data_IF_568181242111
#
_entry.id   IF_568181242111
#
_cell.length_a   1.000
_cell.length_b   1.000
_cell.length_c   1.000
_cell.angle_alpha   90.00
_cell.angle_beta   90.00
_cell.angle_gamma   90.00
#
_symmetry.space_group_name_H-M   'P 1'
#
loop_
_entity.id
_entity.type
_entity.pdbx_description
1 polymer ?
#
# COMPACT_ATOMS: atom_id res chain seq x y z
N UNK A 1 7.64 2.59 -11.79
CA UNK A 1 7.90 1.16 -11.90
C UNK A 1 7.26 0.51 -10.65
N UNK A 2 6.58 -0.65 -10.65
CA UNK A 2 5.78 -1.60 -9.55
C UNK A 2 4.75 -1.47 -9.32
N UNK A 3 3.33 -2.53 -8.95
CA UNK A 3 2.25 -2.46 -8.52
C UNK A 3 2.21 -2.80 -7.30
N UNK A 4 3.78 -2.26 -6.17
CA UNK A 4 3.24 -2.54 -4.42
C UNK A 4 2.64 -1.21 -4.34
N UNK A 5 2.57 -1.02 -2.72
CA UNK A 5 2.04 0.47 -2.50
C UNK A 5 2.51 1.51 -2.30
N UNK A 6 3.58 1.03 -2.59
CA UNK A 6 4.59 2.16 -2.86
C UNK A 6 4.09 2.81 -4.39
N UNK A 7 4.11 2.18 -5.33
CA UNK A 7 3.77 2.38 -6.65
C UNK A 7 2.59 2.94 -7.04
N UNK A 8 1.55 1.72 -6.51
CA UNK A 8 -0.15 2.47 -6.07
C UNK A 8 -0.47 4.02 -5.83
N UNK A 9 0.66 4.35 -4.37
CA UNK A 9 0.52 5.21 -4.08
C UNK A 9 1.03 5.96 -4.71
N UNK A 10 1.89 6.02 -5.06
CA UNK A 10 2.47 6.79 -6.53
C UNK A 10 1.79 7.36 -7.60
N UNK A 11 1.07 6.36 -8.12
CA UNK A 11 0.02 6.53 -9.17
C UNK A 11 -1.45 7.10 -8.65
N UNK A 12 -1.58 6.88 -7.54
CA UNK A 12 -2.80 7.93 -7.00
C UNK A 12 -2.32 9.50 -6.70
N UNK A 13 -1.07 9.41 -6.63
CA UNK A 13 -0.50 10.65 -6.35
C UNK A 13 -0.14 11.60 -7.32
N UNK A 14 0.08 10.98 -8.53
CA UNK A 14 0.00 11.52 -10.06
C UNK A 14 -1.02 11.72 -10.48
N UNK A 15 -1.90 11.02 -10.61
CA UNK A 15 -3.13 10.69 -11.08
C UNK A 15 -4.35 12.24 -11.59
N UNK A 16 -4.09 13.03 -10.25
CA UNK A 16 -4.64 14.76 -10.83
C UNK A 16 -3.47 15.61 -11.51
N UNK A 17 -2.91 15.23 -12.04
CA UNK A 17 -1.72 16.11 -12.34
C UNK A 17 -0.89 15.60 -14.32
N UNK A 18 -1.35 14.39 -14.65
CA UNK A 18 -0.72 14.04 -15.84
C UNK A 18 -2.53 12.97 -16.48
N UNK A 19 -2.50 13.36 -17.91
CA UNK A 19 -3.56 12.90 -18.81
C UNK A 19 -3.80 11.24 -18.69
N UNK A 20 -2.32 10.64 -18.36
CA UNK A 20 -2.40 9.29 -18.32
C UNK A 20 -1.14 8.32 -17.34
N UNK A 21 -1.45 7.84 -16.21
CA UNK A 21 -0.56 7.05 -15.24
C UNK A 21 -0.14 5.36 -15.77
N UNK A 22 0.53 5.04 -15.97
CA UNK A 22 0.68 3.89 -15.94
C UNK A 22 1.47 3.26 -15.11
N UNK A 23 1.04 2.19 -14.29
CA UNK A 23 2.00 1.50 -13.76
C UNK A 23 2.34 -0.02 -14.00
N UNK A 24 3.82 -0.21 -14.35
CA UNK A 24 3.68 -1.22 -14.90
C UNK A 24 4.44 -2.73 -13.63
N UNK A 25 3.89 -3.70 -13.57
CA UNK A 25 4.30 -4.30 -12.81
C UNK A 25 4.67 -5.95 -13.48
N UNK A 26 5.89 -6.80 -12.99
CA UNK A 26 6.36 -7.19 -13.36
C UNK A 26 5.20 -9.11 -13.24
N UNK A 27 4.50 -8.94 -11.90
CA UNK A 27 3.86 -10.18 -11.61
C UNK A 27 2.56 -10.03 -12.14
N UNK A 28 1.45 -10.85 -12.17
CA UNK A 28 0.04 -10.90 -12.11
C UNK A 28 0.02 -10.98 -10.92
N UNK A 29 -1.24 -9.72 -10.81
CA UNK A 29 -1.82 -9.19 -9.68
C UNK A 29 -3.29 -10.12 -9.26
N UNK A 30 -2.65 -10.64 -7.86
CA UNK A 30 -4.20 -11.56 -7.99
C UNK A 30 -5.31 -10.61 -7.68
N UNK A 31 -6.18 -11.40 -7.97
CA UNK A 31 -7.94 -10.93 -8.05
C UNK A 31 -8.33 -10.22 -6.44
N UNK A 32 -8.05 -11.43 -5.70
CA UNK A 32 -8.25 -11.67 -4.22
C UNK A 32 -6.81 -11.18 -3.07
N UNK A 33 -7.01 -11.20 -1.91
CA UNK A 33 -5.63 -11.00 -0.82
C UNK A 33 -4.90 -12.30 -0.91
N UNK A 34 -3.97 -12.32 -2.01
CA UNK A 34 -3.26 -13.45 -2.18
C UNK A 34 -1.48 -13.04 -2.12
N UNK A 35 -0.53 -14.47 -1.90
CA UNK A 35 0.73 -13.35 -1.79
C UNK A 35 0.88 -14.27 -3.27
N UNK A 36 1.90 -13.02 -3.54
CA UNK A 36 2.52 -13.17 -4.80
C UNK A 36 4.52 -13.05 -5.00
N UNK A 37 4.66 -13.37 -5.74
CA UNK A 37 6.65 -13.79 -5.43
C UNK A 37 6.86 -12.52 -5.27
N UNK A 38 7.06 -11.12 -6.12
CA UNK A 38 7.56 -10.28 -5.41
C UNK A 38 7.20 -9.30 -4.46
N UNK A 39 6.10 -9.90 -3.42
CA UNK A 39 6.35 -9.33 -2.48
C UNK A 39 6.20 -10.17 -1.13
N UNK A 40 7.44 -10.72 -0.87
CA UNK A 40 8.24 -12.01 -0.20
C UNK A 40 7.96 -11.51 1.48
N UNK A 41 7.18 -10.63 1.72
CA UNK A 41 7.35 -10.28 3.23
C UNK A 41 5.64 -10.16 3.88
N UNK A 42 5.26 -10.07 2.60
CA UNK A 42 3.66 -10.74 2.52
C UNK A 42 3.27 -11.11 3.45
N UNK A 43 4.09 -12.33 4.38
CA UNK A 43 3.97 -13.17 5.55
C UNK A 43 3.95 -12.88 6.78
N UNK A 44 4.70 -11.61 6.92
CA UNK A 44 5.14 -10.53 8.16
C UNK A 44 4.15 -10.32 8.78
N UNK A 45 3.19 -9.61 9.89
CA UNK A 45 2.83 -8.80 10.26
C UNK A 45 2.90 -7.53 10.16
N UNK A 46 1.90 -6.85 9.57
CA UNK A 46 1.71 -5.53 9.13
C UNK A 46 0.52 -4.67 9.85
N UNK A 47 0.56 -3.60 9.73
CA UNK A 47 0.13 -2.60 10.26
C UNK A 47 0.29 -1.07 9.67
N UNK A 48 -0.87 0.20 9.74
CA UNK A 48 -0.66 1.39 8.90
C UNK A 48 -0.08 2.02 10.19
N UNK A 49 0.68 3.14 10.19
CA UNK A 49 0.96 4.29 11.18
C UNK A 49 0.15 4.95 10.34
N UNK A 50 -0.10 6.30 11.25
CA UNK A 50 -1.22 7.29 11.28
C UNK A 50 -0.95 8.01 10.46
N UNK A 51 0.33 8.73 10.21
CA UNK A 51 0.77 9.55 8.98
C UNK A 51 0.42 8.67 7.89
N UNK A 52 0.73 7.63 7.43
CA UNK A 52 0.47 6.65 6.29
C UNK A 52 -0.80 6.52 6.19
N UNK A 53 -1.17 5.91 7.27
CA UNK A 53 -2.87 6.10 7.16
C UNK A 53 -3.66 6.84 6.61
N UNK A 54 -3.27 8.20 6.92
CA UNK A 54 -4.01 9.73 6.50
C UNK A 54 -3.60 9.88 5.49
N UNK A 55 -1.94 10.26 4.68
CA UNK A 55 -1.64 10.02 3.80
C UNK A 55 -2.32 9.35 2.23
N UNK A 56 -2.26 8.03 2.42
CA UNK A 56 -3.55 6.82 1.93
C UNK A 56 -4.81 7.64 1.59
N UNK A 57 -5.01 7.78 2.85
CA UNK A 57 -6.46 8.70 2.79
C UNK A 57 -6.89 9.33 1.95
N UNK A 58 -5.75 10.29 2.18
CA UNK A 58 -5.90 11.81 1.00
C UNK A 58 -5.94 11.43 -0.41
N UNK A 59 -5.00 10.47 -0.88
CA UNK A 59 -5.27 10.07 -2.29
C UNK A 59 -6.19 9.10 -2.81
N UNK A 60 -6.88 8.32 -2.06
CA UNK A 60 -7.87 7.15 -2.06
C UNK A 60 -8.87 7.52 -1.03
N UNK A 61 -9.90 8.55 -1.09
CA UNK A 61 -10.94 8.40 -0.14
C UNK A 61 -11.68 6.85 0.20
N UNK A 62 -12.25 7.00 1.46
CA UNK A 62 -12.84 5.76 1.72
C UNK A 62 -11.36 4.41 1.70
N UNK A 63 -11.00 4.56 1.69
CA UNK A 63 -9.95 3.68 1.75
C UNK A 63 -9.53 2.65 3.16
N UNK A 64 -9.65 3.87 4.20
CA UNK A 64 -9.69 3.48 5.99
C UNK A 64 -10.90 1.91 5.99
N UNK A 65 -12.10 2.66 5.20
CA UNK A 65 -13.88 2.00 5.79
C UNK A 65 -13.20 0.58 4.77
N UNK A 66 -13.06 1.01 3.35
CA UNK A 66 -12.75 -0.71 3.09
C UNK A 66 -11.96 -1.33 3.70
N UNK A 67 -10.49 -0.94 3.74
CA UNK A 67 -9.96 -1.88 4.63
C UNK A 67 -10.31 -2.47 5.54
N UNK A 68 -10.79 -1.52 6.29
CA UNK A 68 -11.77 -2.29 7.80
C UNK A 68 -12.87 -3.60 7.44
N UNK A 69 -13.55 -3.09 6.53
CA UNK A 69 -14.57 -3.70 5.83
C UNK A 69 -14.35 -5.38 5.78
N UNK A 70 -12.93 -5.11 4.97
CA UNK A 70 -12.35 -6.41 4.34
C UNK A 70 -11.81 -7.14 5.69
N UNK A 71 -11.62 -6.20 6.73
CA UNK A 71 -11.26 -7.70 7.78
C UNK A 71 -9.89 -6.64 8.67
N UNK A 72 -9.56 -5.75 8.46
CA UNK A 72 -8.45 -4.65 8.69
C UNK A 72 -9.34 -4.81 10.57
N UNK A 73 -8.41 -4.07 11.24
CA UNK A 73 -8.37 -4.30 12.91
C UNK A 73 -7.73 -3.20 13.23
N UNK A 74 -8.95 -1.72 13.64
CA UNK A 74 -8.22 -0.87 14.26
C UNK A 74 -7.75 -1.60 15.83
N UNK A 75 -6.92 -1.13 16.34
CA UNK A 75 -6.09 -1.44 17.23
C UNK A 75 -5.39 -0.50 18.03
N UNK A 76 -5.24 -0.60 19.76
CA UNK A 76 -4.42 -0.02 19.82
C UNK A 76 -3.62 -0.50 20.36
N UNK A 77 -2.20 -0.07 20.02
CA UNK A 77 -1.32 -1.08 20.47
C UNK A 77 -0.68 -1.05 21.93
N UNK A 78 -0.66 0.13 22.12
CA UNK A 78 -0.55 0.50 24.11
C UNK A 78 -1.74 -0.49 24.75
N UNK A 79 -2.61 -1.34 24.24
CA UNK A 79 -3.43 -1.88 24.86
C UNK A 79 -3.51 -3.20 24.58
N UNK A 80 -3.60 -3.64 22.94
CA UNK A 80 -3.88 -4.76 21.94
C UNK A 80 -2.53 -5.63 21.96
N UNK A 81 -1.34 -4.98 21.82
CA UNK A 81 0.27 -5.51 21.60
C UNK A 81 0.58 -5.92 23.02
N UNK A 82 1.66 -6.97 23.45
CA UNK A 82 2.36 -6.88 24.00
C UNK A 82 3.77 -6.27 23.74
N UNK A 83 4.71 -5.81 25.02
CA UNK A 83 6.26 -5.32 24.42
C UNK A 83 7.02 -5.79 25.39
N UNK A 84 8.13 -6.11 24.91
CA UNK A 84 9.27 -6.62 25.96
C UNK A 84 10.46 -5.96 25.84
N UNK A 85 11.06 -4.98 26.56
CA UNK A 85 12.45 -4.64 25.88
C UNK A 85 13.45 -4.95 27.38
N UNK A 86 14.38 -4.24 27.81
CA UNK A 86 15.94 -4.47 28.62
C UNK A 86 15.33 -4.32 29.78
N UNK A 87 13.65 -3.65 30.07
CA UNK A 87 13.56 -3.53 31.17
C UNK A 87 12.70 -4.00 31.45
N UNK A 88 12.00 -4.75 30.95
CA UNK A 88 10.89 -6.02 31.19
C UNK A 88 9.35 -5.02 29.97
N UNK A 89 8.16 -6.44 30.16
CA UNK A 89 7.61 -5.76 29.81
C UNK A 89 6.31 -4.66 29.90
N UNK A 90 6.27 -3.44 28.98
CA UNK A 90 6.26 -2.16 29.02
C UNK A 90 4.33 -2.41 29.69
N UNK A 91 4.32 -1.75 30.74
CA UNK A 91 2.67 -1.66 30.83
C UNK A 91 1.67 -1.17 29.62
N UNK A 92 0.73 -1.75 30.58
CA UNK A 92 -0.83 -1.16 29.18
C UNK A 92 -1.10 -0.42 29.60
N UNK A 93 -1.61 1.13 28.61
CA UNK A 93 -1.63 2.24 29.04
C UNK A 93 -2.97 2.47 27.81
N UNK A 94 -4.08 3.32 28.24
CA UNK A 94 -5.20 3.96 27.28
C UNK A 94 -4.31 5.01 26.59
N UNK A 95 -4.34 5.42 25.33
CA UNK A 95 -3.98 6.33 24.28
C UNK A 95 -4.48 6.67 23.03
N UNK A 96 -4.78 8.00 22.68
CA UNK A 96 -5.19 8.13 21.68
C UNK A 96 -4.88 7.76 20.13
N UNK A 97 -3.63 7.26 20.19
CA UNK A 97 -3.09 6.59 18.84
C UNK A 97 -3.47 4.94 18.98
N UNK A 98 -3.91 5.24 17.98
CA UNK A 98 -4.70 3.82 16.96
C UNK A 98 -3.65 3.34 15.85
N UNK A 99 -3.99 1.99 15.18
CA UNK A 99 -2.94 2.32 13.92
C UNK A 99 -4.12 0.73 13.67
N UNK A 100 -4.10 0.77 12.27
CA UNK A 100 -4.94 -0.78 11.47
C UNK A 100 -3.83 -1.61 11.44
N UNK A 101 -4.21 -2.92 11.78
CA UNK A 101 -3.63 -4.49 11.31
C UNK A 101 -4.05 -4.44 10.89
N UNK A 102 -3.60 -5.71 9.49
CA UNK A 102 -4.23 -6.15 7.98
C UNK A 102 -2.71 -7.22 8.21
N UNK A 103 -3.11 -7.92 7.27
CA UNK A 103 -2.15 -8.50 6.58
C UNK A 103 -1.63 -7.53 4.81
N UNK A 104 -0.73 -7.49 5.07
CA UNK A 104 -0.08 -6.87 3.52
C UNK A 104 -0.90 -7.25 1.82
N UNK A 105 -1.06 -8.68 2.29
CA UNK A 105 -2.28 -8.78 0.47
C UNK A 105 -3.34 -8.02 1.05
N UNK A 106 -3.72 -7.76 2.12
CA UNK A 106 -4.98 -7.20 2.14
C UNK A 106 -4.96 -5.79 1.87
N UNK A 107 -3.83 -5.43 2.47
CA UNK A 107 -3.62 -3.76 2.17
C UNK A 107 -3.47 -3.56 0.74
N UNK A 108 -2.67 -4.13 0.05
CA UNK A 108 -2.48 -4.30 -1.56
C UNK A 108 -3.22 -4.46 -2.00
N UNK A 109 -4.56 -5.69 -2.18
CA UNK A 109 -5.69 -5.44 -2.82
C UNK A 109 -6.41 -4.00 -2.41
N UNK A 110 -6.88 -4.00 -1.27
CA UNK A 110 -7.49 -2.38 -1.13
C UNK A 110 -6.56 -1.01 -2.06
N UNK A 111 -5.81 -1.17 -1.90
CA UNK A 111 -5.09 -0.14 -2.75
C UNK A 111 -5.23 0.01 -4.19
N UNK A 112 -4.84 -1.47 -4.59
CA UNK A 112 -5.44 -1.76 -6.24
C UNK A 112 -6.77 -1.49 -6.88
N UNK A 113 -8.07 -2.12 -5.81
CA UNK A 113 -9.18 -1.52 -5.93
C UNK A 113 -9.52 -0.09 -6.04
N UNK A 114 -9.10 1.05 -4.83
CA UNK A 114 -9.09 2.15 -4.94
C UNK A 114 -8.09 2.88 -6.66
N UNK A 115 -7.01 2.22 -6.90
CA UNK A 115 -6.33 2.67 -8.25
C UNK A 115 -7.07 2.49 -9.18
N UNK A 116 -7.85 1.42 -9.55
CA UNK A 116 -8.60 0.80 -10.53
C UNK A 116 -10.13 1.68 -10.38
N UNK A 117 -10.01 2.58 -9.69
CA UNK A 117 -11.66 3.18 -9.63
C UNK A 117 -10.99 4.66 -10.37
N UNK A 118 -9.75 4.93 -10.72
CA UNK A 118 -9.04 6.24 -10.98
C UNK A 118 -9.03 5.89 -12.40
N UNK A 119 -9.75 6.74 -13.53
CA UNK A 119 -9.72 6.92 -14.99
C UNK A 119 -9.02 7.19 -15.90
N UNK A 120 -8.12 7.54 -15.22
CA UNK A 120 -6.41 7.79 -15.79
C UNK A 120 -5.69 7.19 -15.47
N UNK A 121 -5.58 5.68 -14.48
CA UNK A 121 -4.81 5.06 -14.29
C UNK A 121 -4.85 3.72 -14.64
N UNK A 122 -3.77 3.15 -15.34
CA UNK A 122 -3.56 1.74 -15.66
C UNK A 122 -2.83 1.06 -15.32
N UNK A 123 -3.06 -0.40 -14.79
CA UNK A 123 -2.05 -1.26 -14.13
C UNK A 123 -1.86 -2.31 -15.32
N UNK A 124 -0.41 -2.25 -15.54
CA UNK A 124 -0.35 -3.37 -17.16
C UNK A 124 0.93 -4.33 -15.69
N UNK A 125 0.26 -5.67 -16.15
CA UNK A 125 0.78 -7.02 -15.01
C UNK A 125 1.58 -7.68 -16.74
N UNK A 126 2.61 -8.25 -15.44
CA UNK A 126 3.73 -9.42 -16.56
C UNK A 126 4.51 -9.04 -17.72
N UNK A 127 4.99 -7.30 -16.88
CA UNK A 127 5.80 -6.22 -17.82
C UNK A 127 7.09 -6.30 -17.08
N UNK A 128 8.25 -6.82 -17.22
CA UNK A 128 9.63 -6.60 -16.50
C UNK A 128 10.11 -5.37 -17.39
N UNK A 129 10.57 -4.27 -16.77
CA UNK A 129 11.09 -2.69 -17.25
C UNK A 129 12.58 -3.51 -17.21
N UNK A 130 13.48 -3.32 -18.15
CA UNK A 130 14.66 -3.53 -18.23
C UNK A 130 16.11 -2.35 -18.57
N UNK A 131 15.44 -1.42 -18.78
CA UNK A 131 16.29 -0.29 -18.54
C UNK A 131 14.92 1.50 -18.65
N UNK A 132 15.83 2.63 -18.53
CA UNK A 132 15.29 3.71 -19.07
C UNK A 132 15.74 4.30 -20.25
N UNK A 133 15.02 4.67 -21.34
CA UNK A 133 15.84 5.46 -22.48
C UNK A 133 15.92 6.90 -22.03
N UNK A 134 16.83 7.79 -21.89
CA UNK A 134 17.17 8.78 -21.94
C UNK A 134 17.07 9.97 -22.93
N UNK A 135 17.24 11.00 -23.54
CA UNK A 135 17.05 11.92 -24.09
C UNK A 135 17.36 13.40 -23.32
N UNK A 136 18.14 14.40 -23.70
CA UNK A 136 18.83 15.80 -23.07
C UNK A 136 18.12 15.22 -21.58
N UNK A 137 18.49 14.38 -20.45
CA UNK A 137 18.22 14.29 -18.97
C UNK A 137 17.07 13.99 -18.71
N UNK A 138 16.40 13.89 -19.85
CA UNK A 138 14.65 13.27 -19.28
C UNK A 138 14.68 12.04 -19.90
N UNK A 139 13.80 11.44 -19.21
CA UNK A 139 13.41 9.83 -19.28
C UNK A 139 12.19 9.86 -20.71
N UNK A 140 12.53 9.08 -21.66
CA UNK A 140 11.71 9.12 -22.70
C UNK A 140 10.73 8.01 -23.22
N UNK A 141 11.17 6.57 -22.55
CA UNK A 141 10.92 5.54 -22.68
C UNK A 141 11.56 4.42 -21.52
N UNK A 142 10.73 2.94 -21.22
CA UNK A 142 10.90 1.95 -20.34
C UNK A 142 10.91 0.95 -20.97
#
# INVERSE_FOLDING_TARGET
MGGSAAGLCGAGALAPHFDQVLVLERDELPAAAEHRRGVPQSKHPHFLLNSGRRAIGALFPGFEDDLVAAGGLHLMPSMDAAYLDGQGWSARKRSTMTMIYSSRILIERVLRDKVRELANVTVREGVTVSGLSTRDGAVTGV
#
